data_IF_917180995841
#
_entry.id   IF_917180995841
#
_cell.length_a   1.000
_cell.length_b   1.000
_cell.length_c   1.000
_cell.angle_alpha   90.00
_cell.angle_beta   90.00
_cell.angle_gamma   90.00
#
_symmetry.space_group_name_H-M   'P 1'
#
loop_
_entity.id
_entity.type
_entity.pdbx_description
1 polymer ?
#
# COMPACT_ATOMS: atom_id res chain seq x y z
N UNK A 1 8.13 -2.63 -4.08
CA UNK A 1 8.49 -1.27 -3.24
C UNK A 1 9.88 -0.80 -4.72
N UNK A 2 10.00 0.68 -3.84
CA UNK A 2 10.87 1.41 -4.91
C UNK A 2 12.26 0.17 -5.13
N UNK A 3 12.59 -0.49 -3.95
CA UNK A 3 13.92 -1.05 -4.19
C UNK A 3 13.85 -1.95 -5.38
N UNK A 4 12.17 -2.44 -5.06
CA UNK A 4 12.00 -3.69 -6.12
C UNK A 4 12.47 -3.66 -7.71
N UNK A 5 11.29 -2.74 -7.50
CA UNK A 5 11.63 -2.07 -9.30
C UNK A 5 12.90 -1.39 -9.54
N UNK A 6 13.80 -1.32 -8.73
CA UNK A 6 14.94 -0.33 -9.00
C UNK A 6 15.62 -1.34 -9.67
N UNK A 7 15.93 -2.74 -8.78
CA UNK A 7 16.40 -3.47 -8.71
C UNK A 7 15.85 -4.87 -9.96
N UNK A 8 14.45 -4.63 -10.63
CA UNK A 8 14.11 -5.64 -12.13
C UNK A 8 14.15 -4.94 -13.41
N UNK A 9 14.42 -3.33 -12.88
CA UNK A 9 13.77 -2.43 -14.27
C UNK A 9 14.91 -1.39 -14.35
N UNK A 10 16.22 -1.45 -13.37
CA UNK A 10 17.17 -0.03 -13.36
C UNK A 10 16.81 0.89 -12.84
N UNK A 11 15.23 1.35 -13.14
CA UNK A 11 14.30 2.83 -12.82
C UNK A 11 13.92 2.68 -11.32
N UNK A 12 13.78 3.68 -11.03
CA UNK A 12 13.51 4.07 -9.38
C UNK A 12 12.28 5.03 -9.40
N UNK A 13 12.01 6.01 -10.34
CA UNK A 13 10.84 6.65 -10.68
C UNK A 13 10.00 6.06 -10.96
N UNK A 14 8.89 5.71 -10.16
CA UNK A 14 7.63 4.72 -10.55
C UNK A 14 6.98 5.04 -11.52
N UNK A 15 6.85 6.67 -11.49
CA UNK A 15 5.77 7.00 -12.71
C UNK A 15 6.16 5.82 -14.28
N UNK A 16 7.90 6.38 -14.31
CA UNK A 16 8.28 5.55 -15.51
C UNK A 16 8.22 4.16 -15.79
N UNK A 17 8.49 3.47 -14.57
CA UNK A 17 8.11 2.35 -14.07
C UNK A 17 6.74 1.25 -14.68
N UNK A 18 5.55 2.54 -14.46
CA UNK A 18 4.20 2.10 -14.66
C UNK A 18 4.25 2.17 -15.70
N UNK A 19 4.78 3.74 -16.71
CA UNK A 19 4.04 4.08 -17.51
C UNK A 19 5.10 3.01 -19.18
N UNK A 20 5.96 2.36 -18.54
CA UNK A 20 6.75 1.75 -20.13
C UNK A 20 6.84 0.47 -19.70
N UNK A 21 6.31 -0.22 -18.35
CA UNK A 21 7.01 -1.97 -18.38
C UNK A 21 5.31 -2.15 -17.62
N UNK A 22 4.91 -1.52 -16.70
CA UNK A 22 3.52 -2.27 -15.91
C UNK A 22 2.05 -2.08 -17.06
N UNK A 23 1.67 -0.51 -17.01
CA UNK A 23 0.51 -0.31 -17.64
C UNK A 23 -0.54 -0.95 -18.75
N UNK A 24 0.82 -1.88 -19.60
CA UNK A 24 0.89 -3.04 -21.06
C UNK A 24 -0.11 -4.15 -20.62
N UNK A 25 0.43 -4.72 -18.83
CA UNK A 25 -0.27 -6.05 -18.33
C UNK A 25 -1.01 -5.88 -17.12
N UNK A 26 -1.35 -4.07 -16.22
CA UNK A 26 -1.84 -4.14 -15.03
C UNK A 26 -2.29 -2.49 -15.36
N UNK A 27 -3.50 -2.55 -14.98
CA UNK A 27 -4.04 -0.82 -15.18
C UNK A 27 -3.93 -0.23 -14.22
N UNK A 28 -3.80 -0.99 -12.90
CA UNK A 28 -3.91 -0.82 -11.41
C UNK A 28 -2.07 -1.06 -10.99
N UNK A 29 -1.70 0.12 -10.33
CA UNK A 29 -0.38 -0.08 -9.91
C UNK A 29 -0.12 0.73 -8.52
N UNK A 30 0.20 0.36 -6.82
CA UNK A 30 0.21 0.41 -5.89
C UNK A 30 1.98 0.43 -5.86
N UNK A 31 2.52 1.57 -5.26
CA UNK A 31 4.13 1.94 -5.03
C UNK A 31 4.35 2.25 -3.78
N UNK A 32 4.98 1.54 -3.01
CA UNK A 32 5.43 1.86 -1.50
C UNK A 32 6.37 2.14 -1.62
N UNK A 33 7.16 3.63 -1.06
CA UNK A 33 8.58 4.57 -0.98
C UNK A 33 8.82 4.67 0.43
N UNK A 34 8.88 3.75 1.55
CA UNK A 34 8.84 3.95 2.62
C UNK A 34 8.54 5.21 3.35
N UNK A 35 9.64 6.30 3.84
CA UNK A 35 8.81 7.36 4.11
C UNK A 35 8.30 7.96 3.20
N UNK A 36 8.83 8.15 1.99
CA UNK A 36 7.57 8.82 0.75
C UNK A 36 6.59 8.20 0.75
N UNK A 37 5.73 7.29 1.10
CA UNK A 37 4.66 7.51 0.77
C UNK A 37 4.06 6.08 0.43
N UNK A 38 2.95 6.53 -0.17
CA UNK A 38 2.26 5.31 -1.11
C UNK A 38 1.81 6.16 -2.67
N UNK A 39 2.13 5.71 -3.69
CA UNK A 39 1.30 5.51 -5.07
C UNK A 39 0.50 4.72 -5.68
N UNK A 40 -1.12 5.56 -6.15
CA UNK A 40 -1.09 4.09 -7.09
C UNK A 40 -1.79 5.34 -8.61
N UNK A 41 -1.43 4.63 -9.08
CA UNK A 41 -1.68 4.30 -11.03
C UNK A 41 -2.41 3.41 -11.04
N UNK A 42 -3.72 4.35 -12.27
CA UNK A 42 -5.06 4.10 -12.91
C UNK A 42 -4.97 4.60 -14.04
N UNK A 43 -4.54 3.99 -15.03
CA UNK A 43 -4.66 4.89 -16.60
C UNK A 43 -3.92 6.21 -15.83
N UNK A 44 -4.69 6.81 -16.45
CA UNK A 44 -4.01 8.38 -16.17
C UNK A 44 -4.32 8.64 -14.80
N UNK A 45 -5.21 8.08 -13.80
CA UNK A 45 -5.15 8.43 -12.39
C UNK A 45 -3.83 8.16 -11.58
N UNK A 46 -3.45 9.64 -11.06
CA UNK A 46 -2.46 9.67 -9.84
C UNK A 46 -3.15 10.02 -8.34
N UNK A 47 -2.66 8.99 -7.89
CA UNK A 47 -2.94 9.60 -6.30
C UNK A 47 -1.74 9.40 -5.33
N UNK A 48 -1.46 9.97 -4.78
CA UNK A 48 0.12 9.85 -3.99
C UNK A 48 -0.78 10.23 -2.18
N UNK A 49 -0.75 9.30 -1.15
CA UNK A 49 -0.61 9.21 0.04
C UNK A 49 0.15 9.24 1.13
N UNK A 50 0.73 9.82 1.78
CA UNK A 50 1.90 10.62 3.22
C UNK A 50 1.65 9.45 3.74
N UNK A 51 2.97 8.66 4.23
CA UNK A 51 3.28 7.61 5.56
C UNK A 51 3.27 8.57 6.11
N UNK A 52 2.95 8.20 7.64
CA UNK A 52 3.14 8.65 9.14
C UNK A 52 4.88 9.30 9.44
N UNK A 53 5.30 10.38 9.79
CA UNK A 53 6.61 10.22 10.10
C UNK A 53 7.10 9.87 11.54
N UNK A 54 7.53 8.33 11.65
CA UNK A 54 7.98 7.24 12.59
C UNK A 54 9.46 6.95 12.50
N UNK A 55 9.95 6.85 13.37
CA UNK A 55 11.42 6.37 13.52
C UNK A 55 11.40 4.48 13.55
N UNK A 56 10.84 4.21 12.26
CA UNK A 56 11.22 2.44 12.55
C UNK A 56 11.98 1.89 13.36
N UNK A 57 11.72 0.85 14.26
CA UNK A 57 12.27 -0.15 15.01
C UNK A 57 12.77 -0.92 14.12
N UNK A 58 12.39 -1.58 13.24
CA UNK A 58 12.16 -2.25 12.03
C UNK A 58 11.58 -2.23 10.87
N UNK A 59 12.17 -2.50 9.62
CA UNK A 59 11.15 -2.59 8.00
C UNK A 59 10.97 -3.46 7.67
N UNK A 60 11.66 -4.94 8.25
CA UNK A 60 10.98 -6.34 8.34
C UNK A 60 9.75 -6.64 8.46
N UNK A 61 9.24 -7.24 7.23
CA UNK A 61 7.83 -6.91 6.95
C UNK A 61 6.97 -6.21 6.66
N UNK A 62 6.71 -4.92 6.52
CA UNK A 62 6.29 -3.93 6.00
C UNK A 62 5.86 -3.94 5.12
N UNK A 63 6.46 -4.95 3.80
CA UNK A 63 5.23 -4.67 2.76
C UNK A 63 4.96 -5.82 2.81
N UNK A 64 4.74 -6.94 3.44
CA UNK A 64 3.36 -7.87 3.64
C UNK A 64 2.70 -7.25 4.27
N UNK A 65 2.79 -6.98 5.59
CA UNK A 65 1.79 -6.38 6.82
C UNK A 65 0.83 -5.12 5.30
N UNK A 66 1.66 -4.58 4.80
CA UNK A 66 0.87 -3.60 3.58
C UNK A 66 -0.41 -3.86 2.78
N UNK A 67 0.63 -5.22 2.28
CA UNK A 67 -0.42 -6.02 1.60
C UNK A 67 -1.51 -6.83 2.14
N UNK A 68 -1.56 -7.43 3.66
CA UNK A 68 -2.37 -7.67 4.46
C UNK A 68 -3.44 -6.45 4.53
N UNK A 69 -2.97 -5.15 4.49
CA UNK A 69 -4.10 -4.17 5.06
C UNK A 69 -4.39 -3.76 3.96
N UNK A 70 -4.04 -3.80 2.67
CA UNK A 70 -4.79 -3.63 1.34
C UNK A 70 -6.34 -4.81 0.80
N UNK A 71 -6.17 -5.76 1.85
CA UNK A 71 -6.73 -7.15 1.76
C UNK A 71 -8.28 -6.39 2.03
N UNK A 72 -7.53 -6.14 3.37
CA UNK A 72 -8.33 -6.01 4.69
C UNK A 72 -9.11 -4.54 4.49
N UNK A 73 -8.59 -3.75 3.84
CA UNK A 73 -9.35 -2.47 2.95
C UNK A 73 -10.17 -2.86 1.85
N UNK A 74 -9.96 -3.65 1.35
CA UNK A 74 -11.13 -4.43 -0.12
C UNK A 74 -12.12 -5.13 0.61
N UNK A 75 -11.95 -5.77 1.46
CA UNK A 75 -13.02 -6.68 2.00
C UNK A 75 -13.70 -5.53 2.82
N UNK A 76 -13.54 -5.24 3.74
CA UNK A 76 -14.38 -4.02 4.32
C UNK A 76 -14.73 -3.06 3.88
N UNK A 77 -14.65 -2.62 2.90
CA UNK A 77 -15.29 -1.74 1.83
C UNK A 77 -16.17 -2.17 0.81
N UNK A 78 -16.54 -4.03 0.89
CA UNK A 78 -17.11 -4.62 0.13
C UNK A 78 -16.57 -4.67 -1.75
N UNK A 79 -15.50 -4.27 -1.56
CA UNK A 79 -15.19 -4.09 -3.06
C UNK A 79 -14.71 -5.53 -3.84
N UNK A 80 -15.48 -5.77 -5.27
CA UNK A 80 -14.88 -6.77 -6.05
C UNK A 80 -14.10 -6.64 -6.98
N UNK A 81 -13.72 -7.31 -8.09
CA UNK A 81 -12.66 -7.04 -8.67
C UNK A 81 -13.64 -6.25 -9.85
N UNK A 82 -14.40 -6.52 -10.26
CA UNK A 82 -15.73 -5.94 -11.23
C UNK A 82 -15.41 -4.55 -10.45
N UNK A 83 -15.70 -3.65 -9.27
CA UNK A 83 -15.82 -2.54 -8.80
C UNK A 83 -14.45 -1.57 -8.88
N UNK A 84 -13.07 -2.06 -9.27
CA UNK A 84 -11.79 -1.62 -9.66
C UNK A 84 -11.57 -0.53 -10.49
N UNK A 85 -12.43 -0.94 -11.61
CA UNK A 85 -12.35 0.08 -12.48
C UNK A 85 -12.75 1.56 -12.43
N UNK A 86 -14.12 1.39 -11.42
CA UNK A 86 -14.95 2.60 -10.81
C UNK A 86 -14.55 2.86 -9.85
N UNK A 87 -13.59 2.88 -8.88
CA UNK A 87 -13.80 2.52 -7.30
C UNK A 87 -13.41 4.62 -7.44
N UNK A 88 -14.50 5.07 -6.51
CA UNK A 88 -14.09 6.31 -6.24
C UNK A 88 -12.66 6.67 -5.19
N UNK A 89 -12.53 7.99 -4.84
CA UNK A 89 -10.99 8.29 -4.91
C UNK A 89 -11.08 8.24 -3.13
N UNK A 90 -11.98 8.30 -2.66
CA UNK A 90 -12.07 8.27 -1.39
C UNK A 90 -11.86 6.64 -0.67
N UNK A 91 -12.43 5.85 -1.43
CA UNK A 91 -12.07 4.45 -1.14
C UNK A 91 -11.43 4.05 -1.86
N UNK A 92 -10.53 4.27 -2.48
CA UNK A 92 -9.08 4.26 -2.63
C UNK A 92 -8.01 4.71 -1.41
N UNK A 93 -8.72 5.95 -1.17
CA UNK A 93 -7.65 6.06 0.37
C UNK A 93 -7.74 5.54 1.67
N UNK A 94 -9.19 5.00 1.75
CA UNK A 94 -9.41 4.13 2.76
C UNK A 94 -8.69 2.55 2.62
N UNK A 95 -8.83 2.11 1.33
CA UNK A 95 -8.14 1.12 1.62
C UNK A 95 -6.61 1.28 1.87
N UNK A 96 -5.77 2.14 0.83
CA UNK A 96 -4.41 2.38 1.03
C UNK A 96 -4.08 2.99 2.27
N UNK A 97 -5.03 3.23 3.19
CA UNK A 97 -5.00 3.93 4.09
C UNK A 97 -4.58 2.69 5.41
N UNK A 98 -5.43 1.76 5.11
CA UNK A 98 -5.43 0.02 5.90
C UNK A 98 -3.87 -0.64 5.47
N UNK A 99 -3.19 -0.76 4.49
CA UNK A 99 -2.29 -0.96 4.11
C UNK A 99 -0.88 -0.13 4.89
N UNK A 100 -1.15 1.47 5.04
CA UNK A 100 0.22 1.97 5.48
C UNK A 100 -0.37 1.94 7.24
N UNK A 101 -1.74 1.64 7.94
CA UNK A 101 -1.50 1.87 9.31
C UNK A 101 -0.77 0.57 9.82
N UNK A 102 -0.95 -0.56 8.84
CA UNK A 102 -0.34 -2.06 9.77
C UNK A 102 1.10 -2.06 9.27
N UNK A 103 1.46 -1.67 7.87
CA UNK A 103 2.74 -1.41 7.52
C UNK A 103 3.60 -0.77 8.52
N UNK A 104 2.81 0.50 9.09
CA UNK A 104 3.37 1.34 10.19
C UNK A 104 3.75 0.34 11.09
N UNK A 105 2.40 -0.12 11.87
CA UNK A 105 2.44 -0.58 13.06
C UNK A 105 3.85 -1.65 13.04
N UNK A 106 3.47 -2.36 12.32
CA UNK A 106 4.92 -3.67 11.85
C UNK A 106 6.45 -2.86 12.71
N UNK A 107 6.50 -1.63 12.06
CA UNK A 107 7.49 -0.83 12.04
C UNK A 107 7.90 -1.04 13.35
N UNK A 108 7.17 -0.51 14.55
CA UNK A 108 7.19 -0.07 15.64
C UNK A 108 7.94 -1.08 16.58
N UNK A 109 8.42 -2.20 16.05
CA UNK A 109 8.37 -3.38 16.94
C UNK A 109 9.99 -4.41 15.97
N UNK A 110 10.46 -5.21 16.86
CA UNK A 110 11.10 -5.97 16.06
C UNK A 110 10.32 -7.60 15.18
N UNK A 111 8.93 -7.66 15.49
CA UNK A 111 8.06 -8.40 15.28
C UNK A 111 7.66 -8.25 13.44
N UNK A 112 7.71 -9.09 12.77
CA UNK A 112 7.19 -8.73 11.62
C UNK A 112 5.85 -9.12 11.23
N UNK A 113 5.04 -9.14 12.49
CA UNK A 113 3.53 -9.03 12.20
C UNK A 113 3.15 -8.20 13.21
N UNK A 114 1.66 -7.87 13.27
CA UNK A 114 1.08 -7.12 13.93
C UNK A 114 0.35 -7.71 15.52
N UNK A 115 0.30 -7.24 16.70
CA UNK A 115 0.11 -7.76 18.18
C UNK A 115 -1.46 -7.96 17.83
N UNK A 116 -2.01 -9.20 18.27
CA UNK A 116 -3.70 -9.34 18.78
C UNK A 116 -4.33 -8.06 19.13
N UNK A 117 -3.57 -7.65 20.03
CA UNK A 117 -4.29 -6.34 20.50
C UNK A 117 -4.74 -5.53 19.95
N UNK A 118 -3.58 -4.99 19.08
CA UNK A 118 -3.71 -4.25 17.53
C UNK A 118 -5.11 -4.41 17.06
N UNK A 119 -4.37 -5.83 16.09
CA UNK A 119 -5.58 -6.63 15.31
C UNK A 119 -7.46 -6.20 16.08
N UNK A 120 -7.26 -6.55 16.96
CA UNK A 120 -8.23 -6.65 17.79
C UNK A 120 -8.68 -4.89 18.03
N UNK A 121 -7.96 -4.35 18.47
CA UNK A 121 -8.31 -2.77 18.19
C UNK A 121 -8.67 -1.77 17.19
N UNK A 122 -7.93 -2.51 15.98
CA UNK A 122 -8.64 -2.06 14.44
C UNK A 122 -9.57 -2.38 13.91
N UNK A 123 -9.90 -3.43 14.03
CA UNK A 123 -11.34 -4.19 13.61
C UNK A 123 -12.31 -3.50 14.74
N UNK A 124 -12.22 -3.00 15.63
CA UNK A 124 -13.15 -2.51 16.41
C UNK A 124 -13.58 -1.31 16.00
N UNK A 125 -12.91 -0.72 15.07
CA UNK A 125 -13.10 0.64 14.67
C UNK A 125 -13.77 0.51 13.48
N UNK A 126 -14.15 -0.59 12.93
CA UNK A 126 -14.92 -0.73 11.96
C UNK A 126 -16.40 -0.22 11.43
#
# INVERSE_FOLDING_TARGET
SDEDFLNIFGEADSEKVYTDHIRFYCDRFITTHGAGGVNLYHGDLRLHFDSPSIRPVSTIGAGDNFNAGILYGLLKNNVRHRDLATLPKETWANIIRCGIDLATEVCRSYDNYISKEFATSYLSQS
#
